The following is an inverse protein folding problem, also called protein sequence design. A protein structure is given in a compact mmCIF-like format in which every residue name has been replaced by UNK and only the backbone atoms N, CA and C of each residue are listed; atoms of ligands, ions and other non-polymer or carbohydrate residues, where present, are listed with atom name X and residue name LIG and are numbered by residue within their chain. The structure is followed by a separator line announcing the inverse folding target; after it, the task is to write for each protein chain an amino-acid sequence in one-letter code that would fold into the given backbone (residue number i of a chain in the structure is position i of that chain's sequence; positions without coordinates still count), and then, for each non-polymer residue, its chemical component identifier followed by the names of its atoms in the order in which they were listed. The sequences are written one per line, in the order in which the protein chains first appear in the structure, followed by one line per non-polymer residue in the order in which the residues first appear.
data_IF_355809857825
#
_entry.id   IF_355809857825
#
_cell.length_a   1.000
_cell.length_b   1.000
_cell.length_c   1.000
_cell.angle_alpha   90.00
_cell.angle_beta   90.00
_cell.angle_gamma   90.00
#
_symmetry.space_group_name_H-M   'P 1'
#
loop_
_entity.id
_entity.type
_entity.pdbx_description
1 polymer ?
#
# COMPACT_ATOMS: atom_id res chain seq x y z
N UNK A 1 -4.10 -11.84 -16.84
CA UNK A 1 -5.38 -11.77 -15.44
C UNK A 1 -4.48 -11.43 -14.02
N UNK A 2 -4.11 -10.08 -13.71
CA UNK A 2 -3.08 -10.08 -12.53
C UNK A 2 -2.97 -11.13 -11.55
N UNK A 3 -1.96 -11.89 -10.82
CA UNK A 3 -2.19 -13.02 -9.82
C UNK A 3 -2.59 -12.32 -8.48
N UNK A 4 -2.38 -10.74 -8.21
CA UNK A 4 -2.73 -10.83 -6.92
C UNK A 4 -4.19 -10.53 -7.02
N UNK A 5 -5.13 -10.90 -7.88
CA UNK A 5 -6.69 -10.99 -8.12
C UNK A 5 -6.55 -12.21 -7.71
N UNK A 6 -5.93 -13.28 -7.78
CA UNK A 6 -6.26 -14.49 -7.25
C UNK A 6 -5.87 -14.74 -5.94
N UNK A 7 -5.18 -13.85 -5.43
CA UNK A 7 -4.95 -14.33 -4.04
C UNK A 7 -6.23 -13.41 -3.09
N UNK A 8 -6.53 -12.19 -3.37
CA UNK A 8 -7.82 -11.53 -3.08
C UNK A 8 -8.84 -11.62 -3.33
N UNK A 9 -9.88 -11.78 -2.37
CA UNK A 9 -11.31 -12.32 -2.45
C UNK A 9 -11.64 -10.82 -3.12
N UNK A 10 -12.15 -11.00 -4.13
CA UNK A 10 -13.05 -9.60 -5.11
C UNK A 10 -13.91 -8.62 -4.00
N UNK A 11 -14.21 -9.30 -2.86
CA UNK A 11 -15.07 -8.91 -1.86
C UNK A 11 -14.68 -8.05 -0.98
N UNK A 12 -13.58 -7.50 -1.18
CA UNK A 12 -13.12 -6.82 0.41
C UNK A 12 -12.42 -5.89 -0.27
N UNK A 13 -13.17 -4.16 -0.31
CA UNK A 13 -13.20 -3.24 -0.52
C UNK A 13 -12.85 -2.51 0.79
N UNK A 14 -10.95 -2.31 0.57
CA UNK A 14 -10.94 -1.61 2.05
C UNK A 14 -11.14 -0.28 2.21
N UNK A 15 -11.51 0.43 0.82
CA UNK A 15 -11.88 2.01 0.31
C UNK A 15 -13.54 2.29 0.83
N UNK A 16 -14.17 1.06 1.13
CA UNK A 16 -15.51 1.51 2.12
C UNK A 16 -15.25 1.42 3.52
N UNK A 17 -14.05 1.35 4.42
CA UNK A 17 -14.37 1.51 5.58
C UNK A 17 -14.19 2.60 6.24
N UNK A 18 -14.92 3.01 6.77
CA UNK A 18 -15.22 4.53 7.14
C UNK A 18 -15.48 4.67 8.90
N UNK A 19 -14.32 5.30 9.29
CA UNK A 19 -14.18 5.82 11.06
C UNK A 19 -14.13 7.37 11.64
N UNK A 20 -15.21 7.03 12.49
CA UNK A 20 -15.54 8.49 13.18
C UNK A 20 -14.29 9.48 13.87
N UNK A 21 -14.51 10.45 13.89
CA UNK A 21 -13.52 10.96 14.20
C UNK A 21 -12.79 10.84 15.60
N UNK A 22 -13.80 10.58 16.57
CA UNK A 22 -13.52 9.60 17.65
C UNK A 22 -13.08 8.36 18.02
N UNK A 23 -13.29 7.43 16.56
CA UNK A 23 -12.57 6.31 16.88
C UNK A 23 -10.72 6.10 16.38
N UNK A 24 -10.96 7.38 15.12
CA UNK A 24 -9.32 7.31 14.52
C UNK A 24 -8.50 8.24 15.61
N UNK A 25 -9.49 9.26 16.76
CA UNK A 25 -8.35 9.97 17.46
C UNK A 25 -7.96 8.35 19.24
N UNK A 26 -8.82 7.71 19.37
CA UNK A 26 -8.52 6.45 19.85
C UNK A 26 -7.60 6.16 19.38
N UNK A 27 -7.63 5.38 18.27
CA UNK A 27 -6.62 4.97 17.80
C UNK A 27 -5.19 4.80 17.45
N UNK A 28 -4.78 6.34 16.97
CA UNK A 28 -4.13 7.05 16.97
C UNK A 28 -3.49 7.89 17.62
N UNK A 29 -3.86 7.88 18.55
CA UNK A 29 -3.88 8.66 20.11
C UNK A 29 -3.45 9.79 19.43
N UNK A 30 -4.21 10.74 18.63
CA UNK A 30 -4.04 11.97 18.27
C UNK A 30 -5.54 12.28 19.08
N UNK A 31 -5.49 13.77 19.49
CA UNK A 31 -6.74 14.40 19.91
C UNK A 31 -7.43 14.85 18.82
N UNK A 32 -9.14 14.69 19.09
CA UNK A 32 -9.91 15.38 18.48
C UNK A 32 -9.67 16.76 17.44
N UNK A 33 -9.11 17.71 18.30
CA UNK A 33 -8.60 18.73 18.49
C UNK A 33 -7.88 18.92 16.89
N UNK A 34 -6.67 18.29 16.97
CA UNK A 34 -5.86 17.84 16.66
C UNK A 34 -6.33 17.47 14.65
N UNK A 35 -6.82 16.30 14.84
CA UNK A 35 -7.37 16.05 13.43
C UNK A 35 -8.34 17.11 13.07
N UNK A 36 -9.34 18.58 13.67
CA UNK A 36 -9.57 18.66 13.07
C UNK A 36 -9.11 19.95 12.87
N UNK A 37 -8.01 20.46 13.34
CA UNK A 37 -7.25 21.21 13.29
C UNK A 37 -6.57 21.02 11.73
N UNK A 38 -5.71 19.73 10.93
CA UNK A 38 -5.15 19.45 9.97
C UNK A 38 -6.22 19.31 9.28
N UNK A 39 -7.75 18.66 9.44
CA UNK A 39 -8.40 19.23 8.54
C UNK A 39 -8.58 20.61 7.32
N UNK A 40 -8.79 21.34 8.86
CA UNK A 40 -8.61 22.34 8.51
C UNK A 40 -7.61 23.27 7.59
N UNK A 41 -6.35 22.56 7.74
CA UNK A 41 -5.00 23.03 6.92
C UNK A 41 -5.38 22.31 5.75
N UNK A 42 -6.39 21.54 5.51
CA UNK A 42 -6.41 20.79 4.24
C UNK A 42 -5.02 19.19 4.12
N UNK A 43 -4.39 18.81 5.35
CA UNK A 43 -3.50 17.87 5.41
C UNK A 43 -4.78 16.69 5.30
N UNK A 44 -5.92 16.56 5.87
CA UNK A 44 -6.69 15.23 5.76
C UNK A 44 -7.92 15.78 5.21
N UNK A 45 -9.18 14.96 4.88
CA UNK A 45 -10.08 15.02 4.40
C UNK A 45 -11.47 14.56 5.38
N UNK A 46 -12.63 15.02 5.62
CA UNK A 46 -13.15 14.25 6.32
C UNK A 46 -14.86 13.70 4.73
N UNK A 47 -15.48 12.94 5.30
CA UNK A 47 -16.64 12.77 4.67
C UNK A 47 -17.22 13.04 5.61
N UNK A 48 -18.63 13.43 5.15
CA UNK A 48 -19.60 13.82 6.30
C UNK A 48 -20.58 13.09 5.80
N UNK A 49 -21.19 12.19 7.18
CA UNK A 49 -21.42 10.83 7.32
C UNK A 49 -23.31 11.79 6.79
N UNK A 50 -24.07 11.33 5.76
CA UNK A 50 -25.15 12.05 5.35
C UNK A 50 -26.24 10.92 6.66
N UNK A 51 -26.21 10.43 7.17
CA UNK A 51 -26.72 10.22 8.48
C UNK A 51 -27.06 10.83 10.01
N UNK A 52 -25.40 11.30 10.19
CA UNK A 52 -25.45 11.80 11.44
C UNK A 52 -25.00 13.18 11.62
N UNK A 53 -24.42 13.71 10.03
CA UNK A 53 -23.46 15.03 9.91
C UNK A 53 -21.93 14.35 10.90
N UNK A 54 -21.94 13.71 11.26
CA UNK A 54 -20.65 13.27 11.69
C UNK A 54 -19.45 13.28 10.84
N UNK A 55 -18.46 13.75 11.52
CA UNK A 55 -17.14 13.75 10.20
C UNK A 55 -16.20 12.23 10.50
N UNK A 56 -16.28 11.50 9.24
CA UNK A 56 -15.70 10.45 8.96
C UNK A 56 -14.65 10.32 8.12
N UNK A 57 -13.57 9.40 8.26
CA UNK A 57 -12.55 8.86 7.69
C UNK A 57 -12.19 7.64 6.87
N UNK A 58 -11.65 7.73 5.60
CA UNK A 58 -11.52 6.29 5.18
C UNK A 58 -10.48 6.20 5.16
N UNK A 59 -9.86 4.94 4.55
CA UNK A 59 -8.41 4.61 4.95
C UNK A 59 -7.49 5.06 4.82
N UNK A 60 -7.64 5.86 3.65
CA UNK A 60 -6.46 6.81 3.08
C UNK A 60 -6.11 8.16 4.34
N UNK A 61 -7.37 8.92 4.84
CA UNK A 61 -7.55 9.37 5.51
C UNK A 61 -6.32 8.95 6.96
N UNK A 62 -7.05 7.49 7.04
CA UNK A 62 -6.50 7.25 8.29
C UNK A 62 -4.47 6.87 8.29
N UNK A 63 -4.52 6.45 7.26
CA UNK A 63 -2.62 6.23 6.87
C UNK A 63 -2.12 7.49 7.10
N UNK A 64 -3.26 8.75 6.01
CA UNK A 64 -2.48 9.96 6.29
C UNK A 64 -2.09 10.50 8.14
N UNK A 65 -3.30 10.71 8.82
CA UNK A 65 -2.87 10.61 10.23
C UNK A 65 -2.08 10.22 11.05
N UNK A 66 -1.79 8.67 10.43
CA UNK A 66 -0.76 7.64 11.43
C UNK A 66 0.60 8.36 10.78
N UNK A 67 0.89 8.59 9.70
CA UNK A 67 2.08 8.87 9.10
C UNK A 67 2.69 10.05 9.86
N UNK A 68 1.38 11.09 9.51
CA UNK A 68 1.45 12.83 10.04
C UNK A 68 2.22 12.08 12.12
N UNK A 69 1.51 11.82 12.47
CA UNK A 69 1.65 11.00 13.99
C UNK A 69 2.85 10.48 14.17
N UNK A 70 3.32 9.59 13.52
CA UNK A 70 4.79 8.96 13.36
C UNK A 70 5.74 10.10 12.71
N UNK A 71 6.12 11.23 12.48
CA UNK A 71 6.87 12.44 11.82
C UNK A 71 6.56 13.25 13.12
N UNK A 72 5.64 13.83 13.92
CA UNK A 72 5.67 15.01 15.11
C UNK A 72 6.19 13.97 16.18
N UNK A 73 6.15 12.60 16.18
CA UNK A 73 6.51 11.96 17.36
C UNK A 73 8.10 12.08 16.90
N UNK A 74 8.86 12.15 16.02
CA UNK A 74 10.22 12.10 15.73
C UNK A 74 11.17 13.46 15.82
N UNK A 75 9.56 14.41 16.25
CA UNK A 75 10.29 15.75 16.55
C UNK A 75 10.26 16.49 15.42
N UNK A 76 9.50 15.93 14.33
CA UNK A 76 9.12 16.77 12.76
C UNK A 76 8.20 18.47 13.57
N UNK A 77 8.56 19.67 12.63
CA UNK A 77 7.21 20.60 12.66
C UNK A 77 6.13 19.17 11.93
N UNK A 78 4.84 20.36 11.96
CA UNK A 78 3.39 19.21 11.52
C UNK A 78 3.29 20.24 9.87
N UNK A 79 3.95 20.90 9.34
CA UNK A 79 4.14 21.11 7.98
C UNK A 79 4.78 20.22 7.29
N UNK A 80 6.79 19.86 7.85
CA UNK A 80 7.20 19.16 7.29
C UNK A 80 7.07 17.35 7.36
N UNK A 81 6.02 16.77 8.86
CA UNK A 81 5.52 15.85 8.68
C UNK A 81 4.31 15.58 8.09
N UNK A 82 3.41 16.33 7.68
CA UNK A 82 2.44 16.38 6.01
C UNK A 82 3.16 16.24 5.06
N UNK A 83 4.16 16.90 4.80
CA UNK A 83 4.87 16.71 3.08
C UNK A 83 5.64 15.45 3.41
N UNK A 84 6.36 15.04 4.58
CA UNK A 84 6.84 13.73 4.54
C UNK A 84 6.30 12.59 4.33
N UNK A 85 4.76 12.77 4.75
CA UNK A 85 3.89 11.90 4.74
C UNK A 85 3.08 11.89 3.54
N UNK A 86 2.96 12.79 2.73
CA UNK A 86 2.60 13.16 1.20
C UNK A 86 3.58 12.12 0.40
N UNK A 87 4.74 12.41 0.59
CA UNK A 87 5.71 11.76 -0.16
C UNK A 87 5.88 10.74 0.16
N UNK A 88 6.01 9.55 0.69
CA UNK A 88 6.00 8.43 1.18
C UNK A 88 4.24 7.80 1.09
N UNK A 89 3.38 8.31 0.62
CA UNK A 89 1.98 8.02 0.29
C UNK A 89 2.20 7.60 -1.27
N UNK A 90 3.07 9.07 -1.76
CA UNK A 90 3.23 8.98 -3.16
C UNK A 90 3.90 7.73 -3.30
N UNK A 91 4.65 7.64 -2.94
CA UNK A 91 5.87 6.48 -3.23
C UNK A 91 5.02 5.28 -3.01
N UNK A 92 4.53 5.16 -1.86
CA UNK A 92 4.18 3.68 -1.50
C UNK A 92 2.62 3.22 -2.74
N UNK A 93 1.75 4.56 -3.40
CA UNK A 93 1.24 4.59 -4.29
C UNK A 93 1.76 3.67 -5.91
N UNK A 94 3.06 4.09 -5.96
CA UNK A 94 3.20 3.68 -7.00
C UNK A 94 4.04 2.38 -6.88
N UNK A 95 5.03 2.18 -5.46
CA UNK A 95 5.34 0.71 -4.84
C UNK A 95 3.79 -0.37 -5.47
N UNK A 96 2.35 -0.07 -4.43
CA UNK A 96 1.37 -1.10 -5.04
C UNK A 96 1.30 -1.02 -6.47
N UNK A 97 1.22 -0.42 -6.90
CA UNK A 97 0.83 -0.12 -8.37
C UNK A 97 2.01 -0.96 -9.53
N UNK A 98 3.29 -0.79 -9.07
CA UNK A 98 3.81 -1.34 -9.59
C UNK A 98 3.76 -3.47 -9.27
N UNK A 99 3.70 -3.55 -7.98
CA UNK A 99 3.37 -4.76 -7.31
C UNK A 99 2.47 -5.13 -8.03
N UNK A 100 1.44 -4.80 -8.21
CA UNK A 100 -0.03 -5.15 -8.92
C UNK A 100 -0.39 -5.56 -9.95
N UNK A 101 0.85 -5.20 -10.92
CA UNK A 101 1.16 -5.22 -12.03
C UNK A 101 1.76 -6.37 -12.63
N UNK A 102 2.72 -6.01 -11.47
CA UNK A 102 4.02 -6.92 -12.05
C UNK A 102 3.95 -8.42 -11.53
N UNK A 103 3.00 -8.83 -10.29
CA UNK A 103 3.29 -10.03 -9.62
C UNK A 103 1.87 -10.80 -10.50
N UNK A 104 2.45 -11.94 -11.09
CA UNK A 104 2.17 -12.71 -11.69
C UNK A 104 1.31 -14.10 -11.02
N UNK A 105 2.41 -14.62 -10.40
CA UNK A 105 1.77 -15.97 -9.28
C UNK A 105 2.94 -15.87 -8.76
N UNK A 106 3.05 -17.32 -7.50
CA UNK A 106 3.48 -17.59 -6.99
C UNK A 106 3.88 -18.66 -7.34
N UNK A 107 5.13 -19.38 -7.67
CA UNK A 107 5.45 -20.79 -8.28
C UNK A 107 6.52 -21.65 -7.45
N UNK A 108 6.70 -23.22 -7.99
CA UNK A 108 7.82 -23.53 -7.15
C UNK A 108 8.58 -24.13 -8.43
N UNK A 109 10.22 -23.67 -8.01
CA UNK A 109 11.30 -23.85 -8.36
C UNK A 109 12.53 -24.35 -7.90
N UNK A 110 12.71 -25.61 -8.01
CA UNK A 110 13.35 -26.41 -7.08
C UNK A 110 13.26 -27.17 -5.99
N UNK A 111 11.83 -26.85 -5.31
CA UNK A 111 10.83 -27.38 -4.64
C UNK A 111 10.82 -25.91 -3.60
N UNK A 112 11.27 -24.86 -3.88
CA UNK A 112 11.06 -23.46 -3.66
C UNK A 112 10.25 -22.61 -4.19
N UNK A 113 8.93 -22.12 -3.33
CA UNK A 113 8.11 -21.02 -3.46
C UNK A 113 8.93 -20.10 -4.17
N UNK A 114 8.95 -19.42 -5.52
CA UNK A 114 9.45 -18.13 -5.93
C UNK A 114 8.23 -17.56 -6.70
N UNK A 115 8.28 -15.95 -5.94
CA UNK A 115 7.30 -15.07 -6.86
C UNK A 115 7.92 -14.86 -8.61
N UNK A 116 7.19 -14.84 -9.08
CA UNK A 116 6.89 -14.87 -11.13
C UNK A 116 6.37 -13.11 -11.03
N UNK A 117 7.61 -12.03 -11.46
CA UNK A 117 7.34 -10.94 -11.78
C UNK A 117 7.14 -10.42 -13.17
N UNK A 118 7.06 -11.60 -13.89
CA UNK A 118 6.61 -10.90 -15.36
C UNK A 118 7.76 -11.50 -16.12
N UNK A 119 7.72 -10.84 -17.30
CA UNK A 119 8.38 -10.72 -18.02
C UNK A 119 9.76 -9.92 -17.81
N UNK A 120 11.12 -10.31 -18.19
CA UNK A 120 12.23 -9.74 -17.38
C UNK A 120 12.88 -8.81 -18.57
N UNK A 121 12.34 -8.97 -20.00
CA UNK A 121 12.58 -8.37 -21.23
C UNK A 121 11.40 -7.88 -22.11
N UNK A 122 11.43 -7.30 -22.94
CA UNK A 122 10.40 -6.39 -23.88
C UNK A 122 10.23 -7.86 -25.02
N UNK A 123 11.10 -8.72 -25.38
CA UNK A 123 11.25 -9.43 -26.25
C UNK A 123 9.85 -10.69 -25.72
N UNK A 124 9.89 -10.96 -24.97
CA UNK A 124 8.83 -11.51 -23.24
C UNK A 124 9.35 -13.28 -23.88
N UNK A 125 10.75 -13.10 -23.74
CA UNK A 125 11.39 -14.32 -24.24
C UNK A 125 12.35 -15.17 -22.32
N UNK A 126 12.53 -14.14 -21.65
CA UNK A 126 12.51 -14.35 -19.94
C UNK A 126 11.84 -13.64 -19.21
N UNK A 127 11.66 -14.67 -18.03
CA UNK A 127 10.59 -14.07 -16.80
C UNK A 127 11.68 -13.68 -15.93
N UNK A 128 11.10 -12.82 -14.94
CA UNK A 128 11.86 -12.37 -13.99
C UNK A 128 11.12 -12.91 -12.21
N UNK A 129 12.17 -13.95 -11.96
CA UNK A 129 11.91 -14.76 -10.50
C UNK A 129 12.31 -14.01 -9.49
N UNK A 130 11.69 -14.21 -8.26
CA UNK A 130 12.33 -13.68 -6.96
C UNK A 130 12.14 -14.74 -5.77
N UNK A 131 13.30 -14.76 -5.07
CA UNK A 131 12.81 -15.92 -3.91
C UNK A 131 13.14 -15.19 -2.63
N UNK A 132 12.52 -15.39 -2.10
CA UNK A 132 12.95 -14.94 -0.13
C UNK A 132 13.35 -16.12 -0.09
N UNK A 133 14.47 -15.63 1.11
CA UNK A 133 14.77 -17.30 2.01
C UNK A 133 14.53 -16.95 2.98
N UNK A 134 15.22 -18.07 4.43
CA UNK A 134 14.46 -17.96 5.75
C UNK A 134 15.21 -16.55 6.39
N UNK A 135 15.90 -15.87 5.98
CA UNK A 135 16.84 -14.68 6.56
C UNK A 135 15.92 -13.61 5.65
N UNK A 136 14.69 -13.23 4.77
CA UNK A 136 14.23 -12.25 4.43
C UNK A 136 14.80 -11.82 3.54
N UNK A 137 15.99 -12.59 3.01
CA UNK A 137 16.95 -11.93 1.53
C UNK A 137 16.26 -12.60 0.50
N UNK A 138 16.11 -11.83 -0.69
CA UNK A 138 15.60 -11.53 -1.69
C UNK A 138 16.57 -12.22 -2.80
N UNK A 139 16.26 -13.23 -3.75
CA UNK A 139 17.50 -13.71 -4.31
C UNK A 139 16.40 -13.68 -6.15
N UNK A 140 17.37 -13.29 -6.98
CA UNK A 140 16.01 -13.00 -8.27
C UNK A 140 16.91 -14.08 -9.43
N UNK A 141 16.33 -14.59 -9.92
CA UNK A 141 16.34 -15.54 -11.02
C UNK A 141 15.99 -15.23 -12.63
N UNK A 142 16.28 -15.06 -13.34
CA UNK A 142 16.02 -14.84 -14.54
C UNK A 142 16.12 -16.42 -15.41
N UNK A 143 15.01 -16.76 -16.09
CA UNK A 143 14.55 -18.33 -17.11
C UNK A 143 13.89 -17.86 -18.17
N UNK A 144 14.77 -18.17 -18.98
CA UNK A 144 14.24 -18.12 -20.48
C UNK A 144 13.41 -19.20 -20.65
N UNK A 145 12.56 -18.72 -21.60
CA UNK A 145 11.01 -19.41 -21.82
C UNK A 145 11.56 -20.14 -23.34
N UNK A 146 11.72 -21.62 -23.04
CA UNK A 146 12.28 -22.26 -24.57
C UNK A 146 10.82 -21.62 -25.42
N UNK A 147 11.00 -21.68 -26.62
CA UNK A 147 10.04 -21.61 -27.56
C UNK A 147 9.87 -22.75 -27.79
N UNK A 148 8.29 -23.53 -27.41
CA UNK A 148 8.22 -24.39 -27.67
C UNK A 148 8.61 -24.48 -29.05
N UNK A 149 9.49 -25.41 -29.75
CA UNK A 149 9.56 -25.76 -30.91
C UNK A 149 8.20 -26.44 -31.43
N UNK A 150 7.35 -26.23 -32.68
CA UNK A 150 5.93 -26.30 -33.41
C UNK A 150 6.53 -27.59 -34.14
#
# INVERSE_FOLDING_TARGET
MSGLKKLFPEKIDLNRLIFKIGEVSKMMDVSTRQLRYWEQKGYITSIRDDKSRSRVFNMENLNKVTLIKHYLDKGFTLTAANETASENIAKMRYLRRFMMNAFEDVETIDGQPVVNLGYFNEEKTSILYAAVDENDEIKYRVVDIKKKDK
#
